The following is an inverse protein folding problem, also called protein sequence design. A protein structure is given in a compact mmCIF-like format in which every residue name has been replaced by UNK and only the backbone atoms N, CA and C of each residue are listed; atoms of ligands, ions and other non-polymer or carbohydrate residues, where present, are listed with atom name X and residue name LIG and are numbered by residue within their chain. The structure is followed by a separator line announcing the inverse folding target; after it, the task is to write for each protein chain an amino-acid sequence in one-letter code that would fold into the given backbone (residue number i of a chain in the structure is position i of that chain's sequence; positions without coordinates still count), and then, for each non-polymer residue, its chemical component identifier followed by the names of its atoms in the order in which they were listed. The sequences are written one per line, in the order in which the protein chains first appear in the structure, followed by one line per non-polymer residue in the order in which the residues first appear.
data_IF_344799440997
#
_entry.id   IF_344799440997
#
_cell.length_a   1.000
_cell.length_b   1.000
_cell.length_c   1.000
_cell.angle_alpha   90.00
_cell.angle_beta   90.00
_cell.angle_gamma   90.00
#
_symmetry.space_group_name_H-M   'P 1'
#
loop_
_entity.id
_entity.type
_entity.pdbx_description
1 polymer ?
#
# COMPACT_ATOMS: atom_id res chain seq x y z
N UNK A 1 -35.57 22.04 -42.86
CA UNK A 1 -35.30 22.63 -41.38
C UNK A 1 -34.70 21.20 -40.57
N UNK A 2 -35.25 19.84 -40.99
CA UNK A 2 -35.57 18.32 -40.34
C UNK A 2 -33.41 18.42 -40.48
N UNK A 3 -33.10 18.65 -41.65
CA UNK A 3 -31.73 18.17 -42.01
C UNK A 3 -30.84 18.58 -40.78
N UNK A 4 -31.00 19.93 -40.56
CA UNK A 4 -29.60 20.41 -39.69
C UNK A 4 -30.85 20.04 -37.97
N UNK A 5 -31.59 20.02 -37.77
CA UNK A 5 -32.03 19.16 -36.14
C UNK A 5 -31.41 18.21 -36.23
N UNK A 6 -31.32 17.16 -37.25
CA UNK A 6 -30.97 15.73 -37.01
C UNK A 6 -29.54 16.00 -36.76
N UNK A 7 -28.64 16.48 -37.21
CA UNK A 7 -26.86 16.69 -37.34
C UNK A 7 -26.88 17.37 -35.74
N UNK A 8 -27.45 17.77 -35.27
CA UNK A 8 -27.55 18.56 -34.16
C UNK A 8 -27.96 17.63 -33.03
N UNK A 9 -28.93 16.52 -33.33
CA UNK A 9 -29.53 15.49 -32.25
C UNK A 9 -28.22 14.61 -32.45
N UNK A 10 -27.90 13.86 -33.54
CA UNK A 10 -26.78 13.19 -33.43
C UNK A 10 -25.54 13.74 -32.66
N UNK A 11 -25.32 14.83 -32.79
CA UNK A 11 -23.82 15.39 -32.30
C UNK A 11 -23.91 15.50 -30.66
N UNK A 12 -24.91 15.85 -30.11
CA UNK A 12 -25.22 15.92 -28.90
C UNK A 12 -25.48 14.43 -28.54
N UNK A 13 -25.99 13.10 -29.30
CA UNK A 13 -25.79 11.84 -28.58
C UNK A 13 -24.68 11.25 -29.15
N UNK A 14 -23.41 11.72 -29.61
CA UNK A 14 -22.37 11.20 -29.69
C UNK A 14 -21.49 11.93 -28.34
N UNK A 15 -21.55 13.43 -28.09
CA UNK A 15 -20.94 13.95 -27.23
C UNK A 15 -21.51 13.22 -25.78
N UNK A 16 -22.98 13.24 -25.46
CA UNK A 16 -23.20 12.50 -24.36
C UNK A 16 -22.48 10.90 -24.27
N UNK A 17 -22.60 9.96 -25.13
CA UNK A 17 -22.15 8.98 -25.51
C UNK A 17 -20.72 9.00 -25.20
N UNK A 18 -20.01 9.50 -25.75
CA UNK A 18 -18.37 9.90 -25.42
C UNK A 18 -17.92 10.43 -23.75
N UNK A 19 -18.92 11.50 -23.21
CA UNK A 19 -18.92 11.87 -22.16
C UNK A 19 -19.46 10.95 -21.03
N UNK A 20 -20.07 10.05 -21.06
CA UNK A 20 -20.69 8.45 -20.37
C UNK A 20 -19.64 7.31 -20.46
N UNK A 21 -19.10 7.31 -21.10
CA UNK A 21 -18.27 5.86 -21.60
C UNK A 21 -16.91 6.51 -21.31
N UNK A 22 -16.74 7.94 -21.00
CA UNK A 22 -14.69 8.01 -20.58
C UNK A 22 -15.17 8.15 -18.81
N UNK A 23 -16.54 8.53 -18.73
CA UNK A 23 -16.58 8.33 -17.14
C UNK A 23 -16.47 7.17 -16.78
N UNK A 24 -17.27 6.51 -17.25
CA UNK A 24 -17.46 4.31 -16.82
C UNK A 24 -16.34 4.05 -16.48
N UNK A 25 -15.45 4.46 -17.84
CA UNK A 25 -13.85 4.21 -17.92
C UNK A 25 -13.11 4.28 -16.78
N UNK A 26 -13.13 5.32 -16.31
CA UNK A 26 -12.33 5.93 -14.95
C UNK A 26 -13.09 5.72 -13.85
N UNK A 27 -13.87 5.92 -14.06
CA UNK A 27 -14.97 5.64 -12.29
C UNK A 27 -14.52 3.36 -11.82
N UNK A 28 -14.30 2.31 -12.61
CA UNK A 28 -14.18 1.45 -12.48
C UNK A 28 -12.96 1.57 -11.73
N UNK A 29 -12.28 1.81 -11.57
CA UNK A 29 -10.58 2.56 -11.04
C UNK A 29 -11.06 2.75 -9.58
N UNK A 30 -11.92 2.03 -8.56
CA UNK A 30 -11.67 2.30 -7.43
C UNK A 30 -10.69 2.30 -6.45
N UNK A 31 -10.42 2.68 -5.65
CA UNK A 31 -9.23 2.91 -4.88
C UNK A 31 -8.71 1.33 -4.38
N UNK A 32 -8.01 0.84 -5.56
CA UNK A 32 -6.90 -0.31 -5.49
C UNK A 32 -6.02 -0.13 -3.99
N UNK A 33 -6.03 -0.88 -2.87
CA UNK A 33 -5.44 -0.65 -1.71
C UNK A 33 -3.81 -1.19 -2.33
N UNK A 34 -3.41 -0.37 -2.24
CA UNK A 34 -1.83 -0.52 -1.90
C UNK A 34 -1.08 -1.26 -1.68
N UNK A 35 -0.19 -2.00 -1.80
CA UNK A 35 0.13 -3.39 -1.59
C UNK A 35 1.84 -2.73 -1.45
N UNK A 36 2.39 -3.27 -0.82
CA UNK A 36 3.92 -3.20 -0.50
C UNK A 36 4.89 -4.79 -0.69
N UNK A 37 6.18 -4.67 -1.07
CA UNK A 37 6.52 -5.97 -1.24
C UNK A 37 7.90 -5.68 -0.84
N UNK A 38 7.93 -6.54 -0.04
CA UNK A 38 9.16 -6.88 0.85
C UNK A 38 10.00 -7.93 -0.07
N UNK A 39 11.16 -7.95 -0.11
CA UNK A 39 12.05 -9.10 -0.43
C UNK A 39 13.06 -9.40 0.27
N UNK A 40 13.85 -10.59 0.21
CA UNK A 40 14.95 -10.87 0.68
C UNK A 40 15.41 -12.59 0.61
N UNK A 41 16.46 -13.11 0.19
CA UNK A 41 17.19 -14.19 -0.22
C UNK A 41 16.09 -14.99 -0.71
N UNK A 42 15.56 -14.06 -2.50
CA UNK A 42 15.07 -14.96 -3.17
C UNK A 42 14.06 -14.86 -3.49
N UNK A 43 13.39 -14.59 -2.04
CA UNK A 43 12.09 -14.61 -1.80
C UNK A 43 11.37 -13.08 -1.55
N UNK A 44 10.26 -12.89 -2.61
CA UNK A 44 9.23 -11.98 -2.26
C UNK A 44 7.70 -12.13 -2.70
N UNK A 45 7.62 -11.09 -0.96
CA UNK A 45 5.91 -11.26 -0.53
C UNK A 45 5.20 -9.94 -0.48
N UNK A 46 4.27 -9.65 -1.27
CA UNK A 46 3.45 -8.55 -1.45
C UNK A 46 2.19 -8.57 -0.21
N UNK A 47 2.33 -7.77 0.67
CA UNK A 47 1.45 -7.36 1.91
C UNK A 47 0.33 -5.68 1.82
N UNK A 48 -0.87 -6.85 1.75
CA UNK A 48 -1.62 -5.54 2.27
C UNK A 48 -1.53 -4.46 2.85
N UNK A 49 -2.66 -3.87 3.38
CA UNK A 49 -2.90 -2.67 4.56
C UNK A 49 -3.36 -3.47 5.38
N UNK A 50 -2.90 -3.57 6.78
CA UNK A 50 -3.54 -4.23 7.96
C UNK A 50 -4.97 -3.50 8.55
N UNK A 51 -4.75 -2.07 8.15
CA UNK A 51 -6.02 -1.23 8.28
C UNK A 51 -5.92 -0.44 6.89
N UNK A 52 -7.10 -0.16 6.12
CA UNK A 52 -7.05 0.81 5.11
C UNK A 52 -8.64 1.62 5.33
N UNK A 53 -7.66 3.28 5.92
CA UNK A 53 -9.18 4.48 6.10
C UNK A 53 -9.26 5.14 4.91
N UNK A 54 -10.17 5.58 3.97
CA UNK A 54 -10.60 6.11 2.95
C UNK A 54 -10.02 7.63 3.44
N UNK A 55 -9.38 8.41 2.72
CA UNK A 55 -9.49 9.70 3.26
C UNK A 55 -10.24 10.64 2.47
N UNK A 56 -11.05 10.03 1.95
CA UNK A 56 -12.24 11.11 1.38
C UNK A 56 -13.52 11.06 2.58
N UNK A 57 -13.23 10.05 3.18
CA UNK A 57 -14.31 9.46 4.00
C UNK A 57 -13.73 8.73 5.29
N UNK A 58 -13.74 9.65 6.00
CA UNK A 58 -12.51 8.76 7.30
C UNK A 58 -13.62 7.62 8.07
N UNK A 59 -14.88 8.01 8.23
CA UNK A 59 -15.56 6.54 8.81
C UNK A 59 -15.15 5.32 8.26
N UNK A 60 -15.08 5.30 6.67
CA UNK A 60 -14.94 4.42 5.76
C UNK A 60 -13.52 3.58 6.31
N UNK A 61 -13.23 2.72 7.00
CA UNK A 61 -12.03 1.97 7.44
C UNK A 61 -12.63 0.55 7.18
N UNK A 62 -10.84 0.21 6.62
CA UNK A 62 -11.25 -1.56 6.19
C UNK A 62 -10.43 -2.07 7.23
N UNK A 63 -10.31 -2.90 8.00
CA UNK A 63 -9.39 -4.17 8.48
C UNK A 63 -9.32 -5.33 7.78
N UNK A 64 -8.25 -5.54 6.67
CA UNK A 64 -8.59 -6.16 5.74
C UNK A 64 -7.32 -7.72 6.21
N UNK A 65 -6.86 -7.14 7.19
CA UNK A 65 -5.71 -7.88 8.08
C UNK A 65 -4.78 -8.79 7.40
N UNK A 66 -4.62 -8.10 5.87
CA UNK A 66 -3.71 -7.99 5.20
C UNK A 66 -1.85 -8.54 5.25
N UNK A 67 -1.93 -9.18 6.00
CA UNK A 67 -0.35 -9.38 6.69
C UNK A 67 0.06 -10.30 5.77
N UNK A 68 1.84 -10.65 5.68
CA UNK A 68 2.60 -11.40 4.77
C UNK A 68 3.64 -12.14 6.24
N UNK A 69 4.11 -12.77 5.74
CA UNK A 69 5.32 -13.81 6.58
C UNK A 69 6.87 -13.79 5.83
N UNK A 70 7.70 -13.58 5.75
CA UNK A 70 8.68 -13.29 5.36
C UNK A 70 10.08 -13.96 6.20
N UNK A 71 10.73 -15.18 5.52
CA UNK A 71 11.41 -15.79 6.69
C UNK A 71 12.83 -14.72 6.28
N UNK A 72 13.07 -14.15 7.62
CA UNK A 72 14.66 -13.40 7.69
C UNK A 72 15.52 -13.72 8.40
N UNK A 73 17.16 -13.81 7.52
CA UNK A 73 18.07 -14.68 8.16
C UNK A 73 18.70 -13.13 8.86
N UNK A 74 20.11 -13.25 9.72
CA UNK A 74 20.42 -12.73 10.34
C UNK A 74 21.79 -12.34 9.41
N UNK A 75 21.97 -12.65 8.16
CA UNK A 75 22.91 -12.13 7.21
C UNK A 75 21.84 -11.35 5.79
N UNK A 76 20.81 -11.63 5.34
CA UNK A 76 20.29 -11.14 4.46
C UNK A 76 19.44 -9.69 5.09
N UNK A 77 19.53 -8.37 4.46
CA UNK A 77 18.85 -7.66 4.38
C UNK A 77 17.48 -7.67 4.15
N UNK A 78 16.57 -6.88 4.60
CA UNK A 78 14.98 -7.61 4.00
C UNK A 78 14.69 -6.02 2.82
N UNK A 79 14.79 -5.63 1.98
CA UNK A 79 14.45 -4.87 1.18
C UNK A 79 12.86 -4.44 0.46
N UNK A 80 12.11 -3.37 1.25
CA UNK A 80 10.76 -3.08 1.13
C UNK A 80 11.05 -1.82 0.35
N UNK A 81 10.34 -1.97 -1.14
CA UNK A 81 9.58 -1.34 -2.02
C UNK A 81 8.17 -0.99 -1.70
N UNK A 82 8.03 0.54 -1.94
CA UNK A 82 6.50 1.05 -1.37
C UNK A 82 5.84 1.52 -2.96
N UNK A 83 4.76 1.40 -3.30
CA UNK A 83 4.23 1.90 -4.94
C UNK A 83 4.08 3.39 -4.29
N UNK A 84 4.34 3.87 -5.77
CA UNK A 84 4.40 4.99 -6.24
C UNK A 84 3.08 6.02 -5.44
N UNK A 85 1.52 5.21 -5.18
CA UNK A 85 -0.16 5.81 -4.85
C UNK A 85 0.47 6.08 -3.47
N UNK A 86 1.45 5.28 -2.38
CA UNK A 86 1.72 5.51 -1.19
C UNK A 86 3.05 6.85 -1.25
N UNK A 87 3.86 6.67 -1.88
CA UNK A 87 4.79 7.28 -1.53
C UNK A 87 4.74 9.03 -2.08
N UNK A 88 3.74 9.28 -2.78
CA UNK A 88 2.78 10.64 -3.24
C UNK A 88 3.69 10.91 -1.62
N UNK A 89 2.49 10.83 -1.06
CA UNK A 89 2.15 11.47 0.66
C UNK A 89 3.94 10.96 1.45
N UNK A 90 3.94 11.71 2.59
CA UNK A 90 4.65 11.29 4.09
C UNK A 90 4.16 10.05 4.52
N UNK A 91 4.84 9.25 4.57
CA UNK A 91 4.83 7.95 5.08
C UNK A 91 6.20 7.39 6.08
N UNK A 92 5.93 6.59 6.75
CA UNK A 92 6.94 5.87 8.31
C UNK A 92 7.00 4.47 8.21
N UNK A 93 7.99 4.17 8.48
CA UNK A 93 8.32 2.93 8.57
C UNK A 93 8.77 2.56 10.10
N UNK A 94 7.93 1.60 10.32
CA UNK A 94 8.15 1.71 11.70
C UNK A 94 8.46 -0.26 11.88
N UNK A 95 9.53 -0.46 12.73
CA UNK A 95 9.87 -1.57 12.93
C UNK A 95 9.76 -1.77 14.56
N UNK A 96 9.07 -3.08 14.71
CA UNK A 96 9.07 -3.75 16.30
C UNK A 96 9.62 -4.39 16.27
N UNK A 97 10.58 -5.24 16.96
CA UNK A 97 10.76 -6.25 17.49
C UNK A 97 10.25 -6.81 19.01
N UNK A 98 11.05 -8.03 18.87
CA UNK A 98 10.37 -8.94 20.75
C UNK A 98 11.24 -7.90 21.22
N UNK A 99 11.99 -7.16 21.62
CA UNK A 99 12.14 -6.07 22.34
C UNK A 99 11.62 -5.00 22.23
N UNK A 100 11.11 -4.70 22.90
CA UNK A 100 10.72 -3.01 22.85
C UNK A 100 11.33 -1.29 22.61
N UNK A 101 12.07 -2.37 23.71
CA UNK A 101 13.24 -1.09 23.49
C UNK A 101 14.45 -0.69 21.79
N UNK A 102 13.83 -1.79 20.97
CA UNK A 102 14.71 -1.41 19.85
C UNK A 102 13.89 -1.22 18.83
N UNK A 103 12.54 -0.90 19.22
CA UNK A 103 11.35 -0.37 18.33
C UNK A 103 11.92 1.02 17.67
N UNK A 104 12.29 0.91 16.25
CA UNK A 104 12.85 2.29 15.56
C UNK A 104 11.88 2.83 14.44
N UNK A 105 11.31 4.01 14.76
CA UNK A 105 10.60 4.97 13.43
C UNK A 105 11.75 5.66 12.59
N UNK A 106 11.25 5.03 11.11
CA UNK A 106 12.05 6.64 10.24
C UNK A 106 10.72 6.94 9.55
N UNK A 107 11.11 8.16 9.02
CA UNK A 107 10.08 8.97 8.60
C UNK A 107 10.77 9.66 7.13
N UNK A 108 9.61 9.42 6.19
CA UNK A 108 9.81 9.42 4.69
C UNK A 108 8.99 10.51 4.35
N UNK A 109 9.66 11.73 3.69
CA UNK A 109 8.93 12.60 3.11
C UNK A 109 8.28 12.26 2.08
N UNK A 110 6.91 13.02 1.36
CA UNK A 110 6.57 12.87 -0.04
C UNK A 110 7.50 12.87 -1.40
N UNK A 111 7.58 11.74 -2.70
CA UNK A 111 7.71 11.56 -3.51
C UNK A 111 9.49 11.58 -3.44
N UNK A 112 10.16 11.56 -2.12
CA UNK A 112 11.58 11.33 -1.83
C UNK A 112 11.87 9.97 -1.94
N UNK A 113 11.06 9.30 -1.04
CA UNK A 113 11.71 7.53 -1.30
C UNK A 113 10.62 6.76 -1.82
N UNK A 114 11.09 5.50 -2.23
CA UNK A 114 9.94 4.73 -2.74
C UNK A 114 10.71 3.00 -1.96
N UNK A 115 11.87 3.49 -1.88
CA UNK A 115 12.75 1.92 -1.58
C UNK A 115 13.14 1.84 0.37
N UNK A 116 12.89 1.06 0.94
CA UNK A 116 13.83 1.09 2.20
C UNK A 116 14.78 -0.07 2.64
N UNK A 117 16.11 -0.41 2.82
CA UNK A 117 16.52 -1.32 3.42
C UNK A 117 16.48 -1.41 4.79
N UNK A 118 15.85 -2.52 5.53
CA UNK A 118 15.45 -3.14 6.97
C UNK A 118 16.88 -4.03 7.15
N UNK A 119 18.22 -3.41 7.95
CA UNK A 119 19.06 -3.94 8.33
C UNK A 119 18.81 -5.45 9.48
N UNK A 120 19.50 -6.69 8.63
CA UNK A 120 19.28 -7.95 9.10
C UNK A 120 19.50 -7.72 10.93
N UNK A 121 17.78 -8.00 11.52
CA UNK A 121 18.17 -8.48 12.82
C UNK A 121 18.86 -9.59 13.56
N UNK A 122 20.14 -9.41 14.76
CA UNK A 122 20.62 -10.35 14.67
C UNK A 122 19.63 -10.79 15.85
N UNK A 123 19.90 -12.52 15.66
CA UNK A 123 18.44 -13.36 16.62
C UNK A 123 19.67 -13.44 17.68
N UNK A 124 19.20 -12.61 18.94
CA UNK A 124 19.16 -13.41 20.41
C UNK A 124 19.16 -14.74 19.96
N UNK A 125 20.16 -15.35 20.78
CA UNK A 125 20.34 -16.77 20.59
C UNK A 125 19.08 -17.79 21.36
N UNK A 126 18.15 -16.93 21.83
CA UNK A 126 17.01 -17.84 22.57
C UNK A 126 16.04 -18.41 21.95
N UNK A 127 15.78 -18.13 20.73
CA UNK A 127 14.46 -18.53 19.96
C UNK A 127 14.70 -18.97 18.61
N UNK A 128 15.11 -20.23 18.26
CA UNK A 128 15.24 -20.96 16.96
C UNK A 128 14.15 -21.58 16.70
N UNK A 129 12.99 -22.02 17.83
CA UNK A 129 12.08 -22.91 17.39
C UNK A 129 11.00 -22.14 16.93
N UNK A 130 10.15 -22.28 16.21
CA UNK A 130 9.19 -21.16 15.43
C UNK A 130 9.25 -19.86 15.14
N UNK A 131 9.99 -19.18 13.78
CA UNK A 131 9.78 -17.64 13.58
C UNK A 131 8.76 -17.73 12.52
N UNK A 132 7.76 -17.08 13.14
CA UNK A 132 6.45 -16.79 11.98
C UNK A 132 6.99 -14.77 12.40
N UNK A 133 7.91 -14.01 11.65
CA UNK A 133 8.01 -12.91 11.29
C UNK A 133 6.67 -12.20 11.04
N UNK A 134 5.47 -11.17 11.95
CA UNK A 134 4.68 -10.91 11.55
C UNK A 134 4.92 -9.58 11.06
N UNK A 135 5.10 -9.41 10.33
CA UNK A 135 5.09 -7.27 9.55
C UNK A 135 3.46 -6.83 9.69
N UNK A 136 3.20 -6.99 11.21
CA UNK A 136 2.51 -5.64 11.00
C UNK A 136 2.56 -4.70 11.30
N UNK A 137 2.15 -3.56 10.13
CA UNK A 137 2.16 -2.31 9.84
C UNK A 137 0.87 -2.11 9.99
N UNK A 138 0.82 -1.89 11.22
CA UNK A 138 -0.81 -1.41 12.07
C UNK A 138 -0.05 -0.01 13.02
N UNK A 139 -0.42 0.94 12.21
CA UNK A 139 -0.73 2.70 13.82
C UNK A 139 -1.32 2.07 14.94
N UNK A 140 0.01 2.08 16.38
CA UNK A 140 -0.59 1.71 17.77
C UNK A 140 -2.26 2.54 17.76
N UNK A 141 -3.17 1.32 18.54
CA UNK A 141 -4.37 2.45 19.15
C UNK A 141 -3.40 3.44 20.17
N UNK A 142 -4.14 4.50 20.51
CA UNK A 142 -3.65 5.40 21.47
C UNK A 142 -4.73 5.11 22.30
N UNK A 143 -4.08 5.09 23.53
CA UNK A 143 -4.54 4.97 25.31
C UNK A 143 -5.16 6.39 25.14
#
# INVERSE_FOLDING_TARGET
MTRRVALVAVVVVLAVASGFGTWLLVSGRGPQQPKISAYTHGHLTRVGPYVYCNVLNVNDCQTPHAQGVLAVTARDPVQLSVPKAIGRAPWRLLRVYEDPANTTTTLFRSATRLAATIPPSTPTRATERNRRAIADFGRRPGR
#
